data_IF_101360655618
#
_entry.id   IF_101360655618
#
_cell.length_a   1.000
_cell.length_b   1.000
_cell.length_c   1.000
_cell.angle_alpha   90.00
_cell.angle_beta   90.00
_cell.angle_gamma   90.00
#
_symmetry.space_group_name_H-M   'P 1'
#
loop_
_entity.id
_entity.type
_entity.pdbx_description
1 polymer ?
#
# COMPACT_ATOMS: atom_id res chain seq x y z
N UNK A 1 -11.70 -5.86 32.35
CA UNK A 1 -11.16 -6.95 30.83
C UNK A 1 -10.78 -5.98 29.55
N UNK A 2 -9.66 -5.64 29.37
CA UNK A 2 -9.16 -4.82 27.89
C UNK A 2 -10.08 -6.03 26.79
N UNK A 3 -10.97 -5.55 25.92
CA UNK A 3 -11.20 -6.50 25.00
C UNK A 3 -9.90 -6.75 23.77
N UNK A 4 -10.37 -7.93 23.77
CA UNK A 4 -9.04 -8.46 22.28
C UNK A 4 -10.06 -9.11 21.23
N UNK A 5 -9.17 -9.03 20.50
CA UNK A 5 -9.42 -9.61 18.61
C UNK A 5 -8.12 -10.75 19.01
N UNK A 6 -8.81 -11.80 17.75
CA UNK A 6 -7.92 -13.01 17.40
C UNK A 6 -7.89 -13.31 16.04
N UNK A 7 -7.33 -13.34 15.63
CA UNK A 7 -7.17 -13.61 13.60
C UNK A 7 -5.68 -14.89 13.16
N UNK A 8 -6.34 -16.03 12.44
CA UNK A 8 -5.51 -16.77 12.15
C UNK A 8 -4.02 -15.92 11.46
N UNK A 9 -3.12 -16.16 11.30
CA UNK A 9 -1.52 -16.27 10.95
C UNK A 9 -1.14 -17.16 9.63
N UNK A 10 -1.00 -17.06 8.59
CA UNK A 10 -1.05 -17.92 7.59
C UNK A 10 0.55 -18.22 7.64
N UNK A 11 0.54 -19.68 7.40
CA UNK A 11 2.72 -20.15 7.47
C UNK A 11 3.21 -19.09 6.25
N UNK A 12 2.05 -19.73 5.05
CA UNK A 12 2.88 -19.03 3.95
C UNK A 12 1.97 -17.80 2.97
N UNK A 13 2.42 -17.13 2.73
CA UNK A 13 1.58 -15.88 1.87
C UNK A 13 2.41 -15.89 0.30
N UNK A 14 1.30 -15.99 -0.45
CA UNK A 14 1.71 -15.69 -1.87
C UNK A 14 1.46 -13.96 -2.41
N UNK A 15 2.15 -13.43 -3.31
CA UNK A 15 1.76 -12.17 -4.06
C UNK A 15 2.14 -12.20 -5.26
N UNK A 16 1.85 -11.67 -6.33
CA UNK A 16 2.05 -11.47 -7.69
C UNK A 16 2.08 -10.22 -7.82
N UNK A 17 3.13 -10.08 -8.95
CA UNK A 17 3.25 -9.36 -9.64
C UNK A 17 2.77 -9.32 -11.13
N UNK A 18 2.88 -8.23 -11.77
CA UNK A 18 2.86 -8.60 -13.36
C UNK A 18 3.27 -7.28 -14.13
N UNK A 19 4.10 -7.88 -15.19
CA UNK A 19 4.48 -6.65 -16.08
C UNK A 19 3.79 -6.94 -17.66
N UNK A 20 2.93 -5.93 -17.98
CA UNK A 20 2.54 -5.83 -19.16
C UNK A 20 3.40 -5.52 -20.52
N UNK A 21 3.51 -5.87 -21.46
CA UNK A 21 4.35 -5.53 -23.00
C UNK A 21 4.05 -6.05 -23.87
N UNK A 22 4.87 -5.19 -25.06
CA UNK A 22 4.29 -5.53 -26.09
C UNK A 22 4.76 -6.92 -26.61
N UNK A 23 5.46 -7.45 -25.94
CA UNK A 23 6.54 -8.91 -26.33
C UNK A 23 7.14 -8.98 -24.83
N UNK A 24 6.81 -10.76 -23.76
CA UNK A 24 7.71 -10.98 -23.32
C UNK A 24 8.04 -11.87 -23.58
N UNK A 25 9.84 -11.73 -23.07
CA UNK A 25 10.63 -13.11 -23.76
C UNK A 25 10.48 -13.92 -22.77
N UNK A 26 10.99 -15.20 -23.94
CA UNK A 26 10.73 -16.79 -22.87
C UNK A 26 11.63 -16.86 -21.87
N UNK A 27 12.55 -16.69 -21.88
CA UNK A 27 13.76 -16.62 -21.05
C UNK A 27 13.59 -15.83 -19.77
N UNK A 28 12.89 -15.84 -18.85
CA UNK A 28 12.52 -14.85 -18.14
C UNK A 28 13.19 -14.47 -16.85
N UNK A 29 13.32 -16.10 -16.43
CA UNK A 29 14.30 -16.28 -15.45
C UNK A 29 16.02 -16.17 -15.62
N UNK A 30 16.33 -15.69 -16.48
CA UNK A 30 17.78 -15.20 -17.49
C UNK A 30 17.73 -13.76 -17.38
N UNK A 31 16.22 -13.59 -17.85
CA UNK A 31 16.14 -11.75 -17.96
C UNK A 31 16.20 -11.23 -16.46
N UNK A 32 15.78 -11.69 -15.43
CA UNK A 32 15.65 -11.05 -14.12
C UNK A 32 16.80 -11.21 -13.60
N UNK A 33 18.04 -12.42 -13.62
CA UNK A 33 19.20 -12.64 -13.43
C UNK A 33 19.98 -11.41 -13.88
N UNK A 34 20.09 -11.18 -14.99
CA UNK A 34 20.44 -10.29 -15.72
C UNK A 34 20.27 -8.33 -15.32
N UNK A 35 19.06 -8.35 -15.31
CA UNK A 35 18.09 -6.99 -15.26
C UNK A 35 18.11 -6.40 -13.17
N UNK A 36 18.03 -7.51 -12.31
CA UNK A 36 17.45 -6.86 -11.60
C UNK A 36 19.29 -6.70 -10.82
N UNK A 37 19.19 -5.08 -10.65
CA UNK A 37 20.45 -4.48 -9.83
C UNK A 37 20.42 -4.23 -8.51
N UNK A 38 21.10 -3.19 -7.80
CA UNK A 38 21.35 -3.55 -6.34
C UNK A 38 21.21 -4.23 -5.34
N UNK A 39 20.44 -3.66 -4.23
CA UNK A 39 20.46 -4.22 -3.32
C UNK A 39 19.23 -5.65 -2.87
N UNK A 40 18.88 -6.17 -4.44
CA UNK A 40 18.21 -7.55 -4.21
C UNK A 40 18.60 -8.22 -5.10
N UNK A 41 19.49 -7.86 -5.66
CA UNK A 41 20.36 -8.41 -7.43
C UNK A 41 20.59 -9.91 -6.24
N UNK A 42 21.18 -10.42 -5.67
CA UNK A 42 21.62 -11.70 -4.77
C UNK A 42 20.44 -12.53 -4.32
N UNK A 43 19.30 -11.72 -3.88
CA UNK A 43 18.16 -12.56 -3.16
C UNK A 43 16.91 -13.14 -4.73
N UNK A 44 17.46 -12.51 -5.64
CA UNK A 44 16.79 -12.93 -6.94
C UNK A 44 17.27 -13.74 -7.31
N UNK A 45 18.84 -13.53 -7.45
CA UNK A 45 19.61 -14.61 -8.14
C UNK A 45 19.12 -16.13 -7.55
N UNK A 46 19.80 -15.82 -6.06
CA UNK A 46 19.25 -16.91 -5.05
C UNK A 46 17.49 -17.80 -4.91
N UNK A 47 16.52 -16.94 -5.55
CA UNK A 47 14.97 -17.53 -5.55
C UNK A 47 14.85 -17.77 -6.94
N UNK A 48 15.31 -17.08 -7.83
CA UNK A 48 14.43 -17.32 -9.31
C UNK A 48 14.34 -18.56 -10.03
N UNK A 49 13.27 -18.94 -10.40
CA UNK A 49 13.67 -20.58 -10.70
C UNK A 49 13.19 -21.38 -9.41
N UNK A 50 12.42 -21.05 -8.13
CA UNK A 50 12.51 -21.89 -7.42
C UNK A 50 10.86 -21.37 -6.81
N UNK A 51 10.11 -22.06 -6.09
CA UNK A 51 8.56 -21.46 -5.28
C UNK A 51 8.96 -20.47 -4.92
N UNK A 52 9.74 -19.63 -3.96
CA UNK A 52 9.86 -18.41 -3.37
C UNK A 52 9.97 -17.29 -4.80
N UNK A 53 10.25 -17.49 -5.72
CA UNK A 53 10.20 -16.49 -6.91
C UNK A 53 10.00 -17.27 -8.26
N UNK A 54 8.85 -17.34 -8.71
CA UNK A 54 8.67 -17.78 -9.82
C UNK A 54 8.52 -16.29 -10.76
N UNK A 55 8.60 -16.73 -12.10
CA UNK A 55 8.48 -16.17 -13.02
C UNK A 55 8.24 -16.41 -14.29
N UNK A 56 6.77 -16.25 -15.03
CA UNK A 56 6.06 -17.15 -16.29
C UNK A 56 5.17 -16.00 -17.10
N UNK A 57 5.15 -16.72 -18.18
CA UNK A 57 4.69 -15.88 -18.92
C UNK A 57 3.33 -16.57 -18.94
N UNK A 58 2.51 -15.08 -19.04
CA UNK A 58 0.71 -15.55 -19.23
C UNK A 58 0.59 -15.19 -20.46
N UNK A 59 -0.69 -15.15 -21.27
CA UNK A 59 -0.82 -14.54 -22.85
C UNK A 59 -2.68 -13.90 -22.20
N UNK A 60 -3.05 -13.07 -22.76
CA UNK A 60 -4.17 -12.33 -22.72
C UNK A 60 -5.30 -13.60 -22.51
N UNK A 61 -5.69 -14.00 -23.65
CA UNK A 61 -6.71 -15.70 -23.81
C UNK A 61 -6.48 -16.12 -22.68
N UNK A 62 -5.91 -16.36 -21.61
CA UNK A 62 -5.60 -17.31 -20.71
C UNK A 62 -5.47 -16.85 -18.91
N UNK A 63 -5.15 -15.49 -18.74
CA UNK A 63 -5.60 -14.88 -17.96
C UNK A 63 -6.47 -15.48 -16.43
N UNK A 64 -5.76 -15.69 -15.45
CA UNK A 64 -7.55 -15.77 -14.48
C UNK A 64 -7.53 -14.86 -13.42
N UNK A 65 -6.98 -13.64 -14.36
CA UNK A 65 -7.54 -11.91 -13.36
C UNK A 65 -7.62 -11.61 -14.34
N UNK A 66 -8.56 -10.18 -14.26
CA UNK A 66 -9.02 -9.17 -15.44
C UNK A 66 -8.45 -8.12 -15.17
N UNK A 67 -6.94 -8.09 -16.36
CA UNK A 67 -6.52 -6.28 -16.52
C UNK A 67 -7.28 -5.43 -16.13
N UNK A 68 -8.17 -5.23 -16.82
CA UNK A 68 -9.27 -4.12 -16.74
C UNK A 68 -9.66 -3.57 -15.28
N UNK A 69 -9.27 -5.36 -14.37
CA UNK A 69 -9.26 -4.29 -12.92
C UNK A 69 -8.22 -3.10 -12.38
N UNK A 70 -7.33 -3.65 -13.29
CA UNK A 70 -5.90 -2.70 -12.41
C UNK A 70 -6.49 -1.19 -13.10
N UNK A 71 -5.12 0.01 -11.68
CA UNK A 71 -5.67 1.10 -11.58
C UNK A 71 -4.59 1.65 -12.06
N UNK A 72 -4.41 3.27 -12.39
CA UNK A 72 -3.12 3.93 -12.31
C UNK A 72 -3.86 4.68 -10.98
N UNK A 73 -2.90 4.76 -9.72
CA UNK A 73 -3.20 5.77 -8.72
C UNK A 73 -3.55 7.01 -8.86
N UNK A 74 -2.79 7.55 -10.12
CA UNK A 74 -2.46 8.85 -9.65
C UNK A 74 -3.11 9.05 -11.79
N UNK A 75 -3.99 10.45 -11.51
CA UNK A 75 -4.36 10.52 -12.88
C UNK A 75 -3.17 10.32 -14.51
N UNK A 76 -2.36 10.69 -14.17
CA UNK A 76 -0.86 11.33 -15.14
C UNK A 76 -0.82 9.83 -15.41
N UNK A 77 -1.09 8.65 -15.00
CA UNK A 77 -0.64 7.62 -15.40
C UNK A 77 -1.64 6.90 -16.42
N UNK A 78 -3.04 7.49 -16.62
CA UNK A 78 -4.09 7.08 -17.29
C UNK A 78 -3.14 6.17 -18.57
N UNK A 79 -2.24 6.79 -19.48
CA UNK A 79 -1.60 6.12 -20.66
C UNK A 79 -1.11 4.73 -20.58
N UNK A 80 -0.40 4.74 -19.72
CA UNK A 80 0.08 3.36 -18.84
C UNK A 80 -0.91 2.78 -18.18
N UNK A 81 -1.93 2.89 -17.46
CA UNK A 81 -3.25 2.18 -17.28
C UNK A 81 -3.67 1.80 -18.94
N UNK A 82 -4.11 2.37 -19.55
CA UNK A 82 -4.60 1.92 -21.31
C UNK A 82 -3.57 1.24 -21.64
N UNK A 83 -2.63 1.44 -21.71
CA UNK A 83 -1.16 0.31 -22.31
C UNK A 83 -1.42 -0.49 -21.89
N UNK A 84 -1.77 -1.23 -20.35
CA UNK A 84 -1.39 -2.44 -19.75
C UNK A 84 -3.02 -2.92 -20.06
N UNK A 85 -4.12 -1.80 -19.91
CA UNK A 85 -4.98 -2.76 -20.06
C UNK A 85 -5.32 -3.66 -21.60
N UNK A 86 -4.61 -3.09 -23.08
CA UNK A 86 -4.61 -3.50 -23.95
C UNK A 86 -3.58 -4.33 -24.57
N UNK A 87 -2.42 -4.47 -23.41
CA UNK A 87 -1.51 -5.77 -23.61
C UNK A 87 -1.72 -6.70 -23.92
N UNK A 88 -1.05 -7.75 -25.09
CA UNK A 88 -0.92 -8.89 -25.04
C UNK A 88 -0.81 -10.13 -24.54
N UNK A 89 0.86 -9.77 -23.68
CA UNK A 89 1.37 -10.68 -23.07
C UNK A 89 1.74 -10.22 -22.11
N UNK A 90 1.71 -10.68 -20.89
CA UNK A 90 1.96 -10.57 -19.52
C UNK A 90 3.54 -11.36 -18.74
N UNK A 91 4.30 -10.93 -18.39
CA UNK A 91 5.30 -11.70 -17.18
C UNK A 91 4.25 -11.10 -15.80
N UNK A 92 4.30 -12.53 -14.99
CA UNK A 92 3.73 -12.61 -14.39
C UNK A 92 4.57 -13.13 -13.20
N UNK A 93 5.33 -12.25 -11.65
CA UNK A 93 6.49 -12.75 -11.14
C UNK A 93 5.81 -13.01 -9.62
N UNK A 94 5.62 -14.40 -8.93
CA UNK A 94 4.67 -14.97 -8.03
C UNK A 94 6.19 -15.35 -6.67
N UNK A 95 5.86 -14.66 -5.65
CA UNK A 95 6.35 -14.73 -4.78
C UNK A 95 5.67 -15.92 -4.01
N UNK A 96 6.07 -16.98 -3.51
CA UNK A 96 5.52 -17.97 -2.58
C UNK A 96 6.21 -18.23 -1.15
N UNK A 97 6.24 -17.50 0.20
CA UNK A 97 7.39 -17.58 0.54
C UNK A 97 6.33 -18.06 2.86
N UNK A 98 7.49 -18.54 3.73
CA UNK A 98 6.81 -17.67 4.71
C UNK A 98 6.61 -16.56 4.87
N UNK A 99 5.22 -16.71 5.99
CA UNK A 99 5.37 -14.86 6.90
C UNK A 99 6.44 -14.70 7.25
N UNK A 100 7.19 -15.16 7.81
CA UNK A 100 8.60 -14.88 8.57
C UNK A 100 9.29 -13.69 7.72
N UNK A 101 9.22 -14.17 6.45
CA UNK A 101 10.40 -13.83 5.52
C UNK A 101 10.16 -12.16 4.81
N UNK A 102 8.49 -11.94 5.10
CA UNK A 102 8.07 -11.30 5.19
C UNK A 102 8.34 -9.68 5.89
N UNK A 103 8.97 -8.39 5.13
CA UNK A 103 8.48 -7.74 3.54
C UNK A 103 9.49 -8.83 2.48
N UNK A 104 10.67 -8.99 3.43
CA UNK A 104 11.73 -9.01 2.31
C UNK A 104 11.44 -9.82 0.86
N UNK A 105 10.91 -11.19 0.81
CA UNK A 105 10.33 -11.98 -0.14
C UNK A 105 9.48 -11.42 -1.02
N UNK A 106 8.27 -10.32 -0.70
CA UNK A 106 7.84 -9.49 -1.79
C UNK A 106 8.54 -8.53 -2.46
N UNK A 107 9.43 -7.67 -1.64
CA UNK A 107 10.79 -6.36 -2.05
C UNK A 107 11.19 -7.16 -3.04
N UNK A 108 11.81 -8.38 -3.27
CA UNK A 108 12.53 -9.60 -4.38
C UNK A 108 11.40 -9.60 -4.73
N UNK A 109 10.67 -10.24 -5.12
CA UNK A 109 9.57 -10.51 -6.43
C UNK A 109 9.29 -8.92 -6.97
N UNK A 110 9.01 -7.88 -6.19
CA UNK A 110 8.38 -6.38 -6.98
C UNK A 110 10.04 -6.13 -7.34
N UNK A 111 11.48 -6.35 -6.87
CA UNK A 111 12.54 -5.87 -7.83
C UNK A 111 12.47 -6.92 -9.16
N UNK A 112 12.37 -7.82 -9.20
CA UNK A 112 12.02 -8.75 -10.33
C UNK A 112 11.29 -7.82 -11.17
N UNK A 113 9.81 -7.82 -11.06
CA UNK A 113 9.00 -7.54 -11.83
C UNK A 113 9.72 -5.53 -12.29
N UNK A 114 9.94 -4.75 -11.48
CA UNK A 114 11.16 -3.72 -12.30
C UNK A 114 12.16 -4.10 -12.99
N UNK A 115 12.78 -5.24 -12.96
CA UNK A 115 14.08 -5.55 -14.22
C UNK A 115 13.02 -6.15 -15.01
N UNK A 116 12.25 -6.64 -15.35
CA UNK A 116 10.98 -7.00 -16.25
C UNK A 116 10.67 -6.15 -16.66
N UNK A 117 9.96 -5.25 -16.00
CA UNK A 117 9.70 -3.97 -16.69
C UNK A 117 10.39 -2.81 -17.54
N UNK A 118 11.74 -2.91 -17.02
CA UNK A 118 12.78 -1.90 -17.53
C UNK A 118 13.21 -2.64 -19.32
N UNK A 119 13.97 -4.03 -19.42
CA UNK A 119 14.13 -4.58 -19.89
C UNK A 119 12.90 -4.58 -21.43
N UNK A 120 11.68 -4.97 -21.12
CA UNK A 120 10.74 -5.30 -21.63
C UNK A 120 10.17 -3.64 -22.45
N UNK A 121 10.54 -2.53 -21.70
CA UNK A 121 9.63 -0.92 -21.44
C UNK A 121 7.70 -0.72 -21.19
N UNK A 122 8.11 -2.01 -20.25
CA UNK A 122 6.63 -2.18 -19.86
C UNK A 122 5.90 -1.63 -18.89
N UNK A 123 5.02 -2.12 -18.50
CA UNK A 123 4.20 -1.24 -17.42
C UNK A 123 3.68 -2.03 -16.00
N UNK A 124 4.36 -2.31 -14.91
CA UNK A 124 4.20 -3.12 -14.06
C UNK A 124 3.09 -2.80 -13.38
N UNK A 125 2.00 -3.71 -12.18
CA UNK A 125 1.21 -3.63 -11.31
C UNK A 125 1.56 -4.61 -10.38
N UNK A 126 0.91 -4.77 -9.57
CA UNK A 126 0.68 -5.51 -8.16
C UNK A 126 -0.80 -6.03 -8.19
N UNK A 127 -1.01 -7.39 -8.32
CA UNK A 127 -2.07 -7.73 -8.65
C UNK A 127 -3.41 -8.01 -7.29
N UNK A 128 -1.96 -8.02 -6.33
CA UNK A 128 -3.16 -7.72 -4.58
C UNK A 128 -3.49 -6.53 -4.36
N UNK A 129 -3.04 -5.19 -4.70
CA UNK A 129 -3.24 -3.77 -4.58
C UNK A 129 -4.36 -3.45 -5.90
N UNK A 130 -3.86 -3.85 -6.91
CA UNK A 130 -4.82 -3.26 -8.33
C UNK A 130 -4.20 -2.60 -8.65
N UNK A 131 -2.97 -2.17 -8.57
CA UNK A 131 -2.22 -0.64 -9.23
C UNK A 131 -1.09 -1.24 -9.47
N UNK A 132 -0.81 0.11 -11.06
CA UNK A 132 0.69 0.39 -11.35
C UNK A 132 1.63 0.86 -10.50
N UNK A 133 2.40 0.28 -10.53
CA UNK A 133 3.70 1.30 -9.60
C UNK A 133 4.96 0.97 -10.50
N UNK A 134 4.90 0.84 -11.59
CA UNK A 134 6.15 1.53 -12.40
C UNK A 134 5.47 1.68 -13.75
N UNK A 135 5.78 2.62 -14.47
CA UNK A 135 5.85 3.03 -16.00
C UNK A 135 7.30 3.48 -16.56
N UNK A 136 7.99 3.12 -17.50
CA UNK A 136 8.70 3.15 -18.19
C UNK A 136 8.81 4.96 -19.04
N UNK A 137 7.71 4.90 -19.02
CA UNK A 137 7.23 6.38 -19.22
C UNK A 137 7.48 7.79 -17.99
N UNK A 138 7.08 7.33 -17.04
CA UNK A 138 7.43 8.30 -15.67
C UNK A 138 9.03 8.63 -15.67
N UNK A 139 10.14 8.58 -16.53
CA UNK A 139 11.04 9.13 -16.83
C UNK A 139 10.58 10.53 -17.94
N UNK A 140 9.56 10.71 -18.39
CA UNK A 140 9.03 11.92 -19.60
C UNK A 140 8.26 12.87 -17.98
N UNK A 141 7.45 13.17 -17.26
CA UNK A 141 6.66 13.12 -16.48
C UNK A 141 7.88 14.62 -15.51
N UNK A 142 8.55 14.36 -15.49
CA UNK A 142 9.91 14.89 -14.55
C UNK A 142 9.89 14.83 -13.12
N UNK A 143 8.55 13.43 -12.75
CA UNK A 143 8.91 13.00 -11.51
C UNK A 143 9.56 11.61 -11.54
N UNK A 144 10.98 11.18 -10.54
CA UNK A 144 11.69 9.89 -11.02
C UNK A 144 10.58 8.87 -10.32
N UNK A 145 10.13 8.00 -11.05
CA UNK A 145 9.74 6.88 -10.07
C UNK A 145 10.69 6.02 -10.22
N UNK A 146 11.13 5.37 -9.02
CA UNK A 146 12.04 4.89 -8.47
C UNK A 146 12.66 3.58 -9.54
N UNK A 147 13.75 3.65 -10.20
CA UNK A 147 14.66 2.89 -11.14
C UNK A 147 14.42 1.21 -10.44
N UNK A 148 14.32 1.18 -9.63
CA UNK A 148 14.79 0.41 -8.70
C UNK A 148 13.77 -0.14 -7.18
N UNK A 149 13.34 -1.24 -6.77
CA UNK A 149 12.90 -1.79 -5.81
C UNK A 149 13.70 -1.14 -4.31
N UNK A 150 13.13 -0.30 -3.20
CA UNK A 150 13.81 0.64 -2.51
C UNK A 150 14.62 -0.61 -1.06
N UNK A 151 15.84 -0.44 -0.80
CA UNK A 151 16.06 -1.56 -0.09
C UNK A 151 15.30 -1.12 1.47
N UNK A 152 14.74 0.04 1.81
CA UNK A 152 14.22 -0.24 3.46
C UNK A 152 12.88 -0.10 2.60
N UNK A 153 12.36 -1.22 3.71
CA UNK A 153 10.61 -1.55 3.13
C UNK A 153 9.79 0.07 3.61
N UNK A 154 9.19 0.95 3.10
CA UNK A 154 8.53 1.75 2.97
C UNK A 154 6.54 1.33 3.17
N UNK A 155 5.54 1.56 3.77
CA UNK A 155 4.06 0.75 2.98
C UNK A 155 3.59 1.62 2.27
N UNK A 156 3.46 3.09 2.64
CA UNK A 156 2.89 4.35 1.34
C UNK A 156 4.05 3.87 0.20
N UNK A 157 5.26 3.05 0.03
CA UNK A 157 5.27 3.06 -1.45
C UNK A 157 4.56 1.62 -1.97
N UNK A 158 3.65 2.17 -2.11
CA UNK A 158 2.03 1.36 -2.68
C UNK A 158 2.18 -0.62 -2.68
N UNK A 159 2.18 0.06 -1.47
CA UNK A 159 2.29 -1.54 -0.49
C UNK A 159 0.94 -1.87 -0.04
N UNK A 160 0.03 -1.21 -0.10
CA UNK A 160 -1.72 -0.50 0.29
C UNK A 160 -2.16 -0.39 -1.10
N UNK A 161 -2.87 -1.33 -1.10
CA UNK A 161 -3.98 -0.83 -1.90
C UNK A 161 -5.14 -0.12 -1.46
N UNK A 162 -5.13 1.40 -1.71
CA UNK A 162 -5.98 2.37 -1.39
C UNK A 162 -6.41 3.21 -1.93
N UNK A 163 -7.43 3.49 -2.01
CA UNK A 163 -7.91 4.46 -3.32
C UNK A 163 -9.53 5.49 -2.51
N UNK A 164 -9.22 6.69 -2.54
CA UNK A 164 -10.35 7.18 -2.34
C UNK A 164 -11.75 7.10 -3.13
N UNK A 165 -12.98 6.89 -3.01
CA UNK A 165 -13.71 6.28 -3.59
C UNK A 165 -13.73 8.03 -4.55
N UNK A 166 -14.13 8.04 -5.87
CA UNK A 166 -14.07 9.46 -6.80
C UNK A 166 -15.36 10.04 -6.21
N UNK A 167 -14.63 11.69 -6.15
CA UNK A 167 -15.37 11.86 -5.25
C UNK A 167 -16.88 12.10 -5.37
N UNK A 168 -17.58 12.56 -4.37
CA UNK A 168 -18.85 12.33 -3.85
C UNK A 168 -19.92 10.89 -4.37
N UNK A 169 -18.60 9.78 -4.40
CA UNK A 169 -19.51 8.58 -4.47
C UNK A 169 -19.70 8.56 -6.20
N UNK A 170 -19.09 9.47 -6.93
CA UNK A 170 -19.29 9.29 -8.39
C UNK A 170 -20.41 10.31 -8.95
N UNK A 171 -20.36 11.29 -7.56
CA UNK A 171 -21.88 12.17 -7.86
C UNK A 171 -23.41 11.76 -7.14
N UNK A 172 -22.92 10.01 -6.68
CA UNK A 172 -24.17 9.71 -5.64
C UNK A 172 -24.51 10.44 -4.40
N UNK A 173 -23.63 10.96 -4.12
CA UNK A 173 -23.88 11.35 -2.99
C UNK A 173 -24.47 12.96 -2.82
N UNK A 174 -25.89 12.93 -2.31
CA UNK A 174 -26.82 13.95 -2.50
C UNK A 174 -27.11 14.68 -1.42
N UNK A 175 -25.85 14.35 -0.07
CA UNK A 175 -25.68 16.03 0.95
C UNK A 175 -25.43 17.06 0.33
N UNK A 176 -25.22 18.26 0.87
CA UNK A 176 -25.20 19.69 0.71
C UNK A 176 -23.88 20.15 0.43
N UNK A 177 -23.41 20.66 -0.53
CA UNK A 177 -21.77 21.18 0.00
C UNK A 177 -21.04 21.70 1.18
N UNK A 178 -20.20 21.06 1.71
CA UNK A 178 -19.57 21.67 2.72
C UNK A 178 -19.47 23.09 2.32
N UNK A 179 -18.95 23.71 1.49
CA UNK A 179 -19.10 24.78 1.47
C UNK A 179 -19.86 26.08 1.17
N UNK A 180 -21.39 25.08 0.87
CA UNK A 180 -22.55 26.10 1.03
C UNK A 180 -23.32 26.06 2.08
N UNK A 181 -22.82 24.77 2.78
CA UNK A 181 -23.78 24.13 4.21
C UNK A 181 -22.87 23.31 4.98
N UNK A 182 -22.30 24.37 5.97
CA UNK A 182 -21.32 23.77 6.74
C UNK A 182 -21.69 22.89 7.85
N UNK A 183 -22.86 22.81 8.39
CA UNK A 183 -24.15 22.43 9.47
C UNK A 183 -24.48 20.80 8.80
N UNK A 184 -24.34 20.67 7.38
CA UNK A 184 -24.31 19.72 6.20
C UNK A 184 -23.31 18.69 6.22
N UNK A 185 -21.69 18.82 6.76
CA UNK A 185 -20.96 18.52 6.61
C UNK A 185 -20.84 16.88 6.83
N UNK A 186 -21.84 16.66 8.06
CA UNK A 186 -21.66 15.56 8.51
C UNK A 186 -22.95 14.73 7.83
N UNK A 187 -23.57 15.09 7.03
CA UNK A 187 -25.39 14.92 6.51
C UNK A 187 -25.18 13.87 5.30
N UNK A 188 -23.75 13.22 5.22
CA UNK A 188 -23.35 11.81 4.46
C UNK A 188 -22.34 10.62 5.11
N UNK A 189 -22.65 9.48 4.75
CA UNK A 189 -22.00 8.03 5.37
C UNK A 189 -21.94 7.36 4.26
N UNK A 190 -21.56 8.09 2.81
CA UNK A 190 -21.43 6.85 2.20
C UNK A 190 -20.37 6.58 1.48
N UNK A 191 -19.11 7.13 2.20
CA UNK A 191 -17.52 6.38 1.91
C UNK A 191 -17.64 5.52 2.86
N UNK A 192 -16.87 4.35 1.84
CA UNK A 192 -16.33 2.87 2.68
C UNK A 192 -15.20 2.90 2.31
N UNK A 193 -14.26 2.98 3.40
CA UNK A 193 -12.43 2.44 2.57
C UNK A 193 -12.43 1.04 3.07
N UNK A 194 -11.38 0.38 2.32
CA UNK A 194 -10.90 -0.55 2.48
C UNK A 194 -9.19 -0.88 1.86
N UNK A 195 -8.67 -1.57 3.19
CA UNK A 195 -6.70 -1.82 2.28
C UNK A 195 -7.14 -3.25 1.79
N UNK A 196 -6.21 -3.30 0.81
CA UNK A 196 -5.75 -4.36 0.08
C UNK A 196 -4.48 -3.99 -0.10
N UNK A 197 -3.89 -5.11 0.52
CA UNK A 197 -2.18 -5.77 0.79
C UNK A 197 -1.81 -6.57 2.45
N UNK A 198 -2.60 -5.99 3.42
CA UNK A 198 -2.15 -6.48 4.32
C UNK A 198 -1.96 -7.91 4.75
N UNK A 199 -2.69 -8.95 3.77
CA UNK A 199 -2.62 -10.30 4.00
C UNK A 199 -1.25 -10.69 3.26
N UNK A 200 -1.15 -9.90 2.51
CA UNK A 200 0.56 -10.39 2.13
C UNK A 200 1.54 -10.77 2.84
N UNK A 201 1.62 -9.75 4.12
CA UNK A 201 1.93 -9.95 5.05
C UNK A 201 1.56 -10.85 6.78
N UNK A 202 0.00 -11.61 6.39
CA UNK A 202 0.01 -12.25 7.43
C UNK A 202 -1.33 -11.45 8.25
N UNK A 203 -1.64 -10.31 7.58
CA UNK A 203 -2.16 -9.58 8.25
C UNK A 203 -3.56 -9.52 7.81
N UNK A 204 -5.04 -9.25 8.51
CA UNK A 204 -6.29 -8.95 7.86
C UNK A 204 -6.31 -7.69 7.58
N UNK A 205 -6.77 -7.47 6.34
CA UNK A 205 -7.39 -5.88 5.84
C UNK A 205 -8.29 -5.27 6.86
N UNK A 206 -8.17 -4.27 6.58
CA UNK A 206 -8.53 -3.09 7.26
C UNK A 206 -10.13 -2.24 6.70
N UNK A 207 -11.07 -2.22 7.51
CA UNK A 207 -11.98 -1.39 6.48
C UNK A 207 -12.32 -0.14 8.01
N UNK A 208 -13.03 0.77 7.31
CA UNK A 208 -13.86 1.99 8.05
C UNK A 208 -14.74 2.10 7.32
N UNK A 209 -15.91 2.18 8.02
CA UNK A 209 -17.22 2.18 6.95
C UNK A 209 -18.05 3.82 8.08
N UNK A 210 -19.09 3.85 7.27
CA UNK A 210 -20.10 5.47 7.60
C UNK A 210 -19.68 6.48 7.64
N UNK A 211 -18.63 6.74 6.77
CA UNK A 211 -17.68 7.86 6.76
C UNK A 211 -18.31 9.20 5.84
N UNK A 212 -18.63 10.60 6.31
CA UNK A 212 -18.57 11.46 5.21
C UNK A 212 -17.47 11.63 4.19
N UNK A 213 -18.10 12.15 3.45
CA UNK A 213 -17.45 12.61 1.98
C UNK A 213 -16.10 13.91 2.70
N UNK A 214 -16.52 14.33 3.42
CA UNK A 214 -15.42 15.71 3.66
C UNK A 214 -14.15 14.78 4.78
N UNK A 215 -14.88 13.56 5.06
CA UNK A 215 -13.63 13.24 6.44
C UNK A 215 -12.77 11.73 5.68
N UNK A 216 -12.96 11.63 4.25
CA UNK A 216 -12.08 10.76 3.60
C UNK A 216 -11.00 10.42 4.02
N UNK A 217 -10.29 11.46 4.00
CA UNK A 217 -8.68 11.69 3.65
C UNK A 217 -8.34 11.58 5.53
N UNK A 218 -9.22 11.92 6.29
CA UNK A 218 -8.75 11.67 7.73
C UNK A 218 -8.69 10.15 7.82
N UNK A 219 -10.32 9.52 7.48
CA UNK A 219 -10.61 8.21 7.31
C UNK A 219 -9.04 7.30 6.27
N UNK A 220 -8.77 7.54 5.36
CA UNK A 220 -7.67 6.73 5.15
C UNK A 220 -6.40 6.96 5.67
N UNK A 221 -6.06 8.15 6.46
CA UNK A 221 -4.75 8.29 6.72
C UNK A 221 -5.08 7.72 8.30
N UNK A 222 -5.94 7.50 8.56
CA UNK A 222 -6.59 6.60 10.30
C UNK A 222 -6.36 5.27 9.79
N UNK A 223 -6.71 4.48 8.16
CA UNK A 223 -6.65 3.33 8.23
C UNK A 223 -4.87 2.71 7.47
N UNK A 224 -4.38 3.91 7.12
CA UNK A 224 -2.90 4.02 6.44
C UNK A 224 -2.09 3.58 7.95
N UNK A 225 -2.61 4.82 9.13
CA UNK A 225 -1.58 4.45 10.50
C UNK A 225 -1.90 3.29 11.26
N UNK A 226 -3.13 2.70 11.07
CA UNK A 226 -3.26 1.24 12.04
C UNK A 226 -2.97 0.48 10.76
N UNK A 227 -2.70 0.63 9.83
CA UNK A 227 -1.75 -0.74 9.23
C UNK A 227 -0.51 -0.57 9.69
N UNK A 228 0.21 0.09 9.71
CA UNK A 228 1.36 0.59 9.92
C UNK A 228 1.51 0.22 11.49
N UNK A 229 0.70 0.78 12.19
CA UNK A 229 1.38 0.20 13.86
C UNK A 229 1.08 -1.33 13.97
N UNK A 230 -0.22 -1.90 13.06
CA UNK A 230 -0.31 -3.48 13.39
C UNK A 230 0.55 -4.36 12.91
N UNK A 231 1.23 -3.76 11.81
CA UNK A 231 2.66 -4.44 10.78
C UNK A 231 4.03 -4.35 11.78
N UNK A 232 4.10 -3.16 12.53
CA UNK A 232 5.17 -3.16 13.35
C UNK A 232 5.18 -3.95 14.43
N UNK A 233 3.66 -4.22 14.48
CA UNK A 233 3.95 -4.84 16.25
C UNK A 233 3.52 -6.66 15.43
N UNK A 234 3.09 -6.62 14.51
CA UNK A 234 3.23 -8.05 13.87
C UNK A 234 4.85 -8.56 13.48
N UNK A 235 5.43 -7.93 13.02
CA UNK A 235 6.76 -8.14 12.91
C UNK A 235 7.56 -8.52 13.87
N UNK A 236 7.08 -7.49 15.03
CA UNK A 236 7.69 -7.98 16.53
C UNK A 236 7.38 -8.88 16.67
N UNK A 237 5.89 -9.96 16.91
CA UNK A 237 5.37 -10.96 17.27
C UNK A 237 6.29 -11.53 16.64
N UNK A 238 5.96 -11.97 15.21
CA UNK A 238 7.17 -13.07 14.37
C UNK A 238 8.46 -13.19 14.77
N UNK A 239 9.05 -12.69 14.86
CA UNK A 239 10.52 -12.43 15.53
C UNK A 239 10.80 -13.43 16.59
N UNK A 240 9.62 -13.30 17.12
CA UNK A 240 9.41 -14.21 18.37
C UNK A 240 9.49 -15.56 18.17
N UNK A 241 8.66 -16.22 16.88
CA UNK A 241 9.24 -17.14 16.46
C UNK A 241 7.55 -18.39 17.21
N UNK A 242 6.56 -17.80 16.73
CA UNK A 242 5.58 -17.99 17.40
C UNK A 242 5.03 -19.73 17.52
N UNK A 243 5.10 -20.41 17.74
CA UNK A 243 4.30 -21.60 17.70
C UNK A 243 2.81 -21.63 16.90
N UNK A 244 1.97 -20.87 17.38
CA UNK A 244 0.64 -20.54 17.07
C UNK A 244 0.60 -20.01 15.80
N UNK A 245 -0.62 -20.44 15.18
CA UNK A 245 -1.32 -20.02 13.93
C UNK A 245 -2.13 -18.75 13.98
N UNK A 246 -2.28 -18.53 15.49
CA UNK A 246 -3.09 -17.14 15.71
C UNK A 246 -2.78 -15.94 16.54
N UNK A 247 -2.89 -14.97 16.20
CA UNK A 247 -2.48 -14.35 16.87
C UNK A 247 -3.68 -13.57 17.70
N UNK A 248 -3.54 -13.16 19.00
CA UNK A 248 -4.64 -12.45 19.89
C UNK A 248 -3.76 -11.00 20.47
N UNK A 249 -4.31 -9.77 20.01
CA UNK A 249 -4.07 -8.71 20.32
C UNK A 249 -5.12 -7.85 21.09
N UNK A 250 -4.88 -6.73 21.38
CA UNK A 250 -6.04 -5.58 21.77
C UNK A 250 -7.03 -5.09 20.88
N UNK A 251 -8.01 -4.96 21.53
CA UNK A 251 -8.61 -4.42 20.58
C UNK A 251 -8.99 -2.65 20.43
N UNK A 252 -8.66 -2.21 21.64
CA UNK A 252 -8.58 -0.59 21.82
C UNK A 252 -6.78 -0.68 21.99
N UNK A 253 -6.75 -0.03 20.73
CA UNK A 253 -5.11 0.71 20.61
C UNK A 253 -5.34 2.30 20.15
N UNK A 254 -3.98 2.68 20.04
CA UNK A 254 -3.94 3.81 19.68
C UNK A 254 -2.69 4.27 18.91
N UNK A 255 -3.17 5.35 18.03
CA UNK A 255 -2.51 5.85 16.93
C UNK A 255 -1.01 6.64 17.13
N UNK A 256 -0.01 7.23 16.86
CA UNK A 256 0.32 7.92 17.10
C UNK A 256 1.01 8.87 15.87
N UNK A 257 1.45 9.88 16.43
CA UNK A 257 2.43 10.51 14.90
C UNK A 257 3.35 9.94 14.49
N UNK A 258 4.53 8.74 14.79
CA UNK A 258 5.20 8.12 14.59
C UNK A 258 4.65 7.08 14.05
N UNK A 259 3.46 6.55 14.25
CA UNK A 259 3.02 5.57 13.46
C UNK A 259 2.41 6.12 11.48
N UNK A 260 1.80 7.06 11.63
CA UNK A 260 1.99 8.28 10.46
C UNK A 260 2.77 8.39 9.76
N UNK A 261 4.65 8.85 10.35
CA UNK A 261 5.79 9.32 9.91
C UNK A 261 6.25 7.95 8.99
N UNK A 262 6.08 7.29 9.76
CA UNK A 262 6.55 6.02 9.76
C UNK A 262 5.92 5.06 8.23
N UNK A 263 4.59 5.27 8.58
CA UNK A 263 3.96 4.56 7.18
C UNK A 263 4.54 5.19 5.97
N UNK A 264 4.57 7.00 5.62
CA UNK A 264 5.19 7.78 5.03
C UNK A 264 6.91 6.93 4.41
N UNK A 265 7.08 6.58 5.60
CA UNK A 265 8.57 6.49 6.15
C UNK A 265 9.43 7.55 5.99
N UNK A 266 8.93 9.02 6.40
CA UNK A 266 9.24 10.04 6.70
C UNK A 266 10.24 9.91 7.62
N UNK A 267 11.23 10.59 7.46
CA UNK A 267 12.19 10.52 8.98
C UNK A 267 12.00 12.04 9.59
N UNK A 268 10.61 13.16 9.41
CA UNK A 268 10.80 14.27 9.85
C UNK A 268 10.36 14.22 11.17
N UNK A 269 11.21 14.33 12.18
CA UNK A 269 11.51 14.50 13.12
C UNK A 269 11.28 15.93 13.34
N UNK A 270 10.03 16.24 12.89
CA UNK A 270 9.55 17.55 13.10
C UNK A 270 8.93 17.63 14.70
N UNK A 271 9.73 18.08 15.46
CA UNK A 271 9.40 18.18 17.46
C UNK A 271 8.10 18.92 17.60
N UNK A 272 6.73 18.24 16.57
CA UNK A 272 5.89 19.07 17.61
C UNK A 272 5.34 18.19 18.49
N UNK A 273 5.32 19.12 20.00
CA UNK A 273 4.84 18.11 20.93
C UNK A 273 3.70 16.89 20.31
N UNK A 274 3.64 15.75 20.89
CA UNK A 274 2.86 14.46 21.18
C UNK A 274 1.78 15.47 20.99
N UNK A 275 1.02 14.99 20.18
CA UNK A 275 -0.50 14.97 20.34
C UNK A 275 -0.72 13.93 21.06
N UNK A 276 -1.93 13.82 21.93
CA UNK A 276 -2.50 12.86 22.47
C UNK A 276 -2.53 12.01 21.87
N UNK A 277 -2.11 10.45 21.98
CA UNK A 277 -2.26 9.52 21.05
C UNK A 277 -4.09 9.33 20.42
N UNK A 278 -4.13 8.74 19.60
CA UNK A 278 -5.40 8.93 18.86
C UNK A 278 -6.30 7.50 19.22
N UNK A 279 -6.54 7.36 20.21
CA UNK A 279 -7.42 6.53 20.20
C UNK A 279 -8.88 5.10 19.14
N UNK A 280 -7.99 4.06 18.98
CA UNK A 280 -9.76 3.34 18.03
C UNK A 280 -9.33 2.38 18.46
N UNK A 281 -10.67 1.92 17.95
CA UNK A 281 -11.50 0.43 18.71
C UNK A 281 -10.97 -0.43 17.09
N UNK A 282 -10.42 -1.77 17.23
CA UNK A 282 -10.95 -2.91 16.11
C UNK A 282 -11.68 -3.80 16.38
N UNK A 283 -12.72 -3.51 15.63
CA UNK A 283 -13.63 -5.15 15.45
C UNK A 283 -13.90 -6.28 14.71
N UNK A 284 -13.42 -7.68 14.61
CA UNK A 284 -12.99 -8.22 13.78
C UNK A 284 -14.41 -8.33 13.09
N UNK A 285 -15.21 -8.02 11.74
CA UNK A 285 -15.81 -8.86 10.95
C UNK A 285 -15.76 -10.26 10.40
N UNK A 286 -14.64 -10.28 9.64
CA UNK A 286 -14.29 -11.66 9.41
C UNK A 286 -12.88 -12.13 9.93
N UNK A 287 -12.44 -13.44 10.18
CA UNK A 287 -11.11 -13.84 10.25
C UNK A 287 -9.96 -13.18 9.85
N UNK A 288 -10.41 -11.78 8.09
CA UNK A 288 -9.72 -11.72 7.41
C UNK A 288 -9.54 -10.08 6.99
N UNK A 289 -11.24 -9.49 8.08
CA UNK A 289 -11.23 -8.30 7.66
C UNK A 289 -11.66 -8.24 9.32
N UNK A 290 -10.94 -6.71 9.71
CA UNK A 290 -11.58 -5.99 10.89
C UNK A 290 -11.49 -4.54 10.44
N UNK A 291 -12.80 -4.21 11.40
CA UNK A 291 -13.32 -2.92 11.19
C UNK A 291 -12.72 -1.66 12.09
N UNK A 292 -12.13 -0.67 11.64
CA UNK A 292 -11.51 0.03 12.42
C UNK A 292 -12.60 1.41 12.34
N UNK A 293 -12.80 1.66 14.16
CA UNK A 293 -14.05 2.87 14.42
C UNK A 293 -13.58 3.64 15.48
N UNK A 294 -14.55 4.38 16.29
CA UNK A 294 -14.22 5.34 17.73
C UNK A 294 -14.03 4.35 18.89
N UNK A 295 -13.45 4.48 20.14
CA UNK A 295 -13.58 3.45 20.97
C UNK A 295 -14.97 3.71 21.55
N UNK A 296 -15.06 2.86 22.27
CA UNK A 296 -16.35 2.23 23.07
C UNK A 296 -16.75 3.18 24.13
N UNK A 297 -16.34 4.19 24.24
CA UNK A 297 -16.72 5.14 25.91
C UNK A 297 -16.82 6.50 24.26
N UNK A 298 -16.57 6.28 22.92
CA UNK A 298 -16.76 8.00 22.45
C UNK A 298 -18.35 7.97 22.31
N UNK A 299 -18.91 8.77 22.58
CA UNK A 299 -20.26 9.11 22.33
C UNK A 299 -21.19 9.88 21.57
N UNK A 300 -20.28 10.32 20.14
CA UNK A 300 -20.12 10.81 18.54
C UNK A 300 -20.21 9.71 17.84
N UNK A 301 -20.74 10.17 16.35
CA UNK A 301 -20.46 9.62 15.16
C UNK A 301 -18.83 9.29 15.16
N UNK A 302 -18.87 8.18 13.80
CA UNK A 302 -17.44 8.49 13.10
C UNK A 302 -16.97 9.87 12.39
N UNK A 303 -17.81 10.20 12.02
CA UNK A 303 -17.48 11.70 11.81
C UNK A 303 -17.01 12.74 12.70
N UNK A 304 -17.78 12.71 13.66
CA UNK A 304 -17.53 13.55 14.83
C UNK A 304 -16.04 12.91 15.66
N UNK A 305 -15.53 12.17 15.13
CA UNK A 305 -14.82 11.36 15.81
C UNK A 305 -13.17 11.36 14.89
N UNK A 306 -13.66 11.17 13.92
CA UNK A 306 -12.60 11.99 12.64
C UNK A 306 -12.38 13.28 12.46
N UNK A 307 -12.91 14.24 13.17
CA UNK A 307 -12.85 15.47 13.01
C UNK A 307 -12.69 16.06 14.48
N UNK A 308 -12.67 14.98 15.64
CA UNK A 308 -12.16 15.55 16.65
C UNK A 308 -10.32 15.65 16.29
N UNK A 309 -10.33 17.35 17.07
CA UNK A 309 -8.69 17.79 17.91
C UNK A 309 -8.14 16.96 17.61
N UNK A 310 -8.32 15.39 18.46
CA UNK A 310 -6.90 14.59 18.75
C UNK A 310 -6.54 14.01 17.43
N UNK A 311 -6.87 13.65 16.32
CA UNK A 311 -5.91 13.35 15.63
C UNK A 311 -4.90 14.07 15.04
N UNK A 312 -3.89 13.20 15.09
CA UNK A 312 -1.98 13.56 14.64
C UNK A 312 -2.52 14.44 13.50
N UNK A 313 -1.31 16.32 13.57
CA UNK A 313 -1.29 16.59 12.51
C UNK A 313 -0.80 16.32 10.96
N UNK A 314 -1.32 16.62 9.97
CA UNK A 314 -1.25 16.03 8.74
C UNK A 314 -2.30 15.12 8.29
N UNK A 315 -2.89 14.41 9.22
CA UNK A 315 -3.96 13.44 8.48
C UNK A 315 -5.16 13.73 7.98
N UNK A 316 -5.14 14.77 7.90
CA UNK A 316 -6.59 16.00 7.54
C UNK A 316 -6.01 16.05 6.08
N UNK A 317 -5.16 16.43 5.27
CA UNK A 317 -4.63 16.75 4.68
C UNK A 317 -3.80 16.00 3.79
N UNK A 318 -2.95 14.92 3.88
CA UNK A 318 -1.68 14.44 3.18
C UNK A 318 -2.78 13.39 2.12
N UNK A 319 -2.68 13.33 0.88
CA UNK A 319 -2.79 12.27 -0.01
C UNK A 319 -1.76 11.80 -0.52
N UNK A 320 -0.30 12.53 -0.80
CA UNK A 320 0.39 11.77 -1.53
C UNK A 320 2.29 12.01 -0.49
N UNK A 321 2.93 11.22 -0.66
CA UNK A 321 4.13 11.45 0.00
C UNK A 321 5.11 12.28 -0.24
N UNK A 322 4.89 13.37 0.78
CA UNK A 322 6.12 14.63 1.22
C UNK A 322 7.60 13.93 0.41
N UNK A 323 7.81 12.90 0.41
CA UNK A 323 9.13 12.51 0.11
C UNK A 323 9.43 12.21 -1.33
N UNK A 324 8.20 12.46 -1.69
CA UNK A 324 8.65 12.84 -3.25
C UNK A 324 9.06 13.88 -4.02
N UNK A 325 9.12 15.09 -2.89
CA UNK A 325 9.22 16.45 -3.22
C UNK A 325 11.12 16.82 -2.48
N UNK A 326 10.94 15.80 -2.01
CA UNK A 326 12.99 16.18 -1.18
C UNK A 326 13.50 15.56 -2.54
N UNK A 327 13.17 14.54 -2.72
CA UNK A 327 13.92 13.73 -4.01
C UNK A 327 14.26 15.13 -4.94
N UNK A 328 13.47 16.03 -5.01
CA UNK A 328 13.77 17.17 -6.28
C UNK A 328 15.00 18.04 -5.78
N UNK A 329 15.49 18.23 -4.59
CA UNK A 329 15.92 19.09 -3.73
C UNK A 329 17.47 18.89 -3.79
N UNK A 330 17.80 17.56 -3.95
CA UNK A 330 19.46 17.92 -3.94
C UNK A 330 20.13 18.56 -4.45
N UNK A 331 20.73 19.75 -4.18
CA UNK A 331 21.98 20.49 -5.47
C UNK A 331 22.99 19.20 -5.70
N UNK A 332 22.87 18.84 -6.96
CA UNK A 332 24.23 17.99 -6.77
C UNK A 332 25.51 19.33 -7.19
N UNK A 333 25.99 19.41 -5.95
CA UNK A 333 27.50 20.10 -5.75
C UNK A 333 28.24 19.61 -6.90
N UNK A 334 27.99 19.69 -7.97
CA UNK A 334 29.35 20.03 -8.96
C UNK A 334 30.94 19.72 -8.07
N UNK A 335 31.44 18.49 -8.43
CA UNK A 335 32.93 18.86 -8.07
C UNK A 335 33.74 20.36 -8.81
N UNK A 336 34.25 21.31 -7.78
CA UNK A 336 35.73 21.70 -8.48
C UNK A 336 36.70 21.16 -8.65
N UNK A 337 37.00 21.05 -9.80
CA UNK A 337 38.36 20.68 -10.54
C UNK A 337 38.62 22.04 -10.80
N UNK A 338 40.11 21.94 -10.80
CA UNK A 338 41.55 21.75 -9.95
C UNK A 338 41.85 23.43 -9.55
#
# INVERSE_FOLDING_TARGET
MSATITFPVPTTTTSRFVVAAESVPKELTSLVHARTTGAFQTHVRGRAGTPQLDVSREESAWLRWDPTSIRAVHPEHRRAETAFHHAREFAVITASGPVTDQPRGVQVARAAAYGVAEATGGVAADLVTGHIFHTAAANLTGRPAPPSERPRFVLADQWLGEALPPFRANGRCTAADPEQDPEGVNGCCCVRLMTRGLRRFGLPELQITDVACPHDVAALNVLRTTARRLLTDHWAWLATGPACRTRTIAAGTSLTTGDFDDFWGSSRRNGSPSAEPFRILLRPTTPRLITVGPPEDYRGTVNDWLWSGSLPGGMYDILSSPADEDALASPVQSPADP
#
